data_IF_541584927691
#
_entry.id   IF_541584927691
#
_cell.length_a   1.000
_cell.length_b   1.000
_cell.length_c   1.000
_cell.angle_alpha   90.00
_cell.angle_beta   90.00
_cell.angle_gamma   90.00
#
_symmetry.space_group_name_H-M   'P 1'
#
loop_
_entity.id
_entity.type
_entity.pdbx_description
1 polymer ?
#
# COMPACT_ATOMS: atom_id res chain seq x y z
N UNK A 1 25.44 -8.16 -16.97
CA UNK A 1 24.60 -9.32 -15.80
C UNK A 1 24.19 -9.93 -17.12
N UNK A 2 24.75 -11.52 -17.46
CA UNK A 2 23.95 -12.21 -18.07
C UNK A 2 22.46 -12.13 -17.74
N UNK A 3 21.83 -12.12 -18.82
CA UNK A 3 19.88 -12.41 -18.43
C UNK A 3 19.84 -13.87 -18.88
N UNK A 4 19.65 -14.42 -17.63
CA UNK A 4 18.41 -15.98 -17.95
C UNK A 4 17.71 -15.75 -18.44
N UNK A 5 17.34 -16.91 -19.35
CA UNK A 5 16.18 -17.09 -19.93
C UNK A 5 15.15 -18.26 -19.37
N UNK A 6 14.06 -17.76 -18.36
CA UNK A 6 13.08 -19.27 -18.00
C UNK A 6 12.38 -19.23 -18.55
N UNK A 7 11.33 -20.78 -19.08
CA UNK A 7 10.52 -20.78 -19.60
C UNK A 7 9.13 -21.49 -18.45
N UNK A 8 8.28 -21.03 -18.70
CA UNK A 8 7.20 -20.28 -17.29
C UNK A 8 5.77 -20.82 -18.56
N UNK A 9 5.31 -21.93 -17.70
CA UNK A 9 3.83 -22.80 -18.69
C UNK A 9 2.82 -21.54 -17.64
N UNK A 10 2.28 -21.32 -18.06
CA UNK A 10 0.67 -20.02 -17.87
C UNK A 10 -0.70 -21.12 -17.60
N UNK A 11 -1.20 -20.77 -16.97
CA UNK A 11 -2.83 -21.32 -17.05
C UNK A 11 -3.08 -20.89 -17.43
N UNK A 12 -4.39 -21.11 -18.82
CA UNK A 12 -5.28 -19.93 -19.58
C UNK A 12 -5.81 -19.17 -18.69
N UNK A 13 -6.29 -19.41 -17.81
CA UNK A 13 -7.40 -18.05 -17.22
C UNK A 13 -6.06 -16.97 -16.76
N UNK A 14 -5.35 -17.74 -16.27
CA UNK A 14 -4.09 -16.43 -16.20
C UNK A 14 -3.39 -15.90 -17.07
N UNK A 15 -3.40 -16.32 -17.97
CA UNK A 15 -2.76 -16.14 -19.21
C UNK A 15 -3.78 -15.19 -20.32
N UNK A 16 -5.04 -15.16 -19.99
CA UNK A 16 -6.46 -14.40 -20.56
C UNK A 16 -6.30 -13.26 -19.61
N UNK A 17 -5.76 -12.97 -18.46
CA UNK A 17 -5.89 -11.79 -17.92
C UNK A 17 -4.96 -11.22 -17.89
N UNK A 18 -3.96 -11.76 -18.22
CA UNK A 18 -2.24 -10.87 -18.77
C UNK A 18 -2.82 -10.04 -19.97
N UNK A 19 -3.52 -10.70 -20.88
CA UNK A 19 -3.77 -10.40 -22.11
C UNK A 19 -4.50 -9.21 -22.31
N UNK A 20 -5.30 -9.47 -20.95
CA UNK A 20 -6.54 -8.41 -20.90
C UNK A 20 -5.97 -6.74 -20.57
N UNK A 21 -4.95 -7.43 -19.43
CA UNK A 21 -4.44 -6.45 -19.04
C UNK A 21 -3.40 -5.26 -19.54
N UNK A 22 -2.69 -6.08 -20.88
CA UNK A 22 -1.93 -5.33 -21.74
C UNK A 22 -2.63 -4.78 -22.67
N UNK A 23 -4.04 -5.17 -23.04
CA UNK A 23 -5.03 -4.19 -24.00
C UNK A 23 -5.21 -3.34 -23.35
N UNK A 24 -5.84 -2.92 -21.77
CA UNK A 24 -6.15 -1.39 -21.03
C UNK A 24 -4.77 -1.09 -20.56
N UNK A 25 -3.48 -1.09 -20.47
CA UNK A 25 -2.27 -0.87 -19.90
C UNK A 25 -1.58 -0.21 -21.40
N UNK A 26 -1.21 -0.85 -22.06
CA UNK A 26 -0.94 -0.88 -23.52
C UNK A 26 0.74 -1.67 -23.22
N UNK A 27 1.23 -2.32 -21.87
CA UNK A 27 2.40 -2.68 -21.67
C UNK A 27 2.28 -4.05 -22.53
N UNK A 28 3.56 -4.41 -23.15
CA UNK A 28 4.07 -5.84 -23.63
C UNK A 28 3.34 -7.03 -22.42
N UNK A 29 3.21 -7.85 -22.53
CA UNK A 29 3.19 -9.51 -22.22
C UNK A 29 4.58 -9.60 -21.15
N UNK A 30 5.53 -9.63 -21.41
CA UNK A 30 6.81 -9.59 -20.38
C UNK A 30 6.63 -8.25 -19.61
N UNK A 31 6.45 -7.37 -19.90
CA UNK A 31 6.83 -6.27 -18.75
C UNK A 31 5.83 -6.52 -18.17
N UNK A 32 4.52 -6.65 -18.23
CA UNK A 32 3.16 -7.38 -17.20
C UNK A 32 4.02 -8.25 -16.15
N UNK A 33 4.48 -9.53 -16.82
CA UNK A 33 4.67 -10.83 -16.14
C UNK A 33 5.60 -10.48 -14.58
N UNK A 34 6.69 -9.47 -15.07
CA UNK A 34 7.80 -8.52 -14.66
C UNK A 34 7.26 -8.12 -13.46
N UNK A 35 6.33 -7.12 -13.53
CA UNK A 35 5.55 -6.07 -12.73
C UNK A 35 4.92 -6.99 -11.64
N UNK A 36 3.70 -8.68 -12.23
CA UNK A 36 3.45 -9.32 -11.29
C UNK A 36 4.70 -10.50 -10.65
N UNK A 37 5.22 -10.18 -10.86
CA UNK A 37 6.61 -11.65 -9.94
C UNK A 37 7.33 -10.55 -9.13
N UNK A 38 7.39 -8.81 -9.62
CA UNK A 38 7.86 -8.03 -8.46
C UNK A 38 6.83 -7.77 -7.20
N UNK A 39 5.91 -7.75 -7.83
CA UNK A 39 4.75 -7.51 -6.40
C UNK A 39 4.53 -8.60 -5.71
N UNK A 40 4.75 -9.51 -6.56
CA UNK A 40 4.41 -11.03 -5.69
C UNK A 40 5.85 -11.35 -4.87
N UNK A 41 6.96 -10.77 -4.74
CA UNK A 41 7.59 -11.28 -4.36
C UNK A 41 8.62 -9.78 -3.06
N UNK A 42 7.27 -8.62 -2.78
CA UNK A 42 7.58 -7.17 -2.51
C UNK A 42 8.74 -6.55 -3.07
N UNK A 43 8.67 -6.75 -4.34
CA UNK A 43 9.46 -5.62 -4.48
C UNK A 43 8.56 -4.53 -5.54
N UNK A 44 8.72 -3.45 -5.66
CA UNK A 44 8.38 -2.44 -6.58
C UNK A 44 8.92 -2.04 -7.52
N UNK A 45 9.20 -2.24 -8.43
CA UNK A 45 10.56 -1.83 -9.63
C UNK A 45 10.10 -0.65 -10.00
N UNK A 46 8.93 -0.21 -9.90
CA UNK A 46 8.46 1.25 -10.36
C UNK A 46 8.26 2.48 -9.15
N UNK A 47 8.14 2.04 -8.16
CA UNK A 47 8.14 2.65 -7.30
C UNK A 47 9.62 3.54 -6.79
N UNK A 48 9.72 4.64 -6.49
CA UNK A 48 10.44 5.45 -6.07
C UNK A 48 10.80 5.38 -4.41
N UNK A 49 10.81 3.67 -4.39
CA UNK A 49 11.31 3.17 -2.67
C UNK A 49 11.98 4.42 -1.60
N UNK A 50 13.22 4.59 -2.44
CA UNK A 50 13.51 6.14 -1.72
C UNK A 50 12.70 7.57 -1.62
N UNK A 51 11.75 7.45 -1.94
CA UNK A 51 10.76 8.76 -2.11
C UNK A 51 9.51 8.75 -1.00
N UNK A 52 9.04 7.22 -0.68
CA UNK A 52 8.03 7.50 -0.34
C UNK A 52 7.84 6.88 1.20
N UNK A 53 7.28 7.76 2.00
CA UNK A 53 7.36 7.63 3.32
C UNK A 53 5.70 6.50 3.62
N UNK A 54 6.22 5.64 4.80
CA UNK A 54 5.07 4.61 5.13
C UNK A 54 4.85 4.83 6.96
N UNK A 55 3.06 5.27 6.64
CA UNK A 55 2.83 5.29 8.29
C UNK A 55 2.34 3.83 8.47
N UNK A 56 2.07 3.84 9.95
CA UNK A 56 1.33 2.92 10.43
C UNK A 56 0.72 3.63 11.32
N UNK A 57 -1.01 3.86 11.05
CA UNK A 57 -2.16 4.59 11.62
C UNK A 57 -3.08 3.74 12.96
N UNK A 58 -2.96 3.56 14.11
CA UNK A 58 -3.94 3.06 14.77
C UNK A 58 -4.74 4.30 15.32
N UNK A 59 -6.04 3.82 15.15
CA UNK A 59 -7.45 4.40 15.10
C UNK A 59 -8.76 4.00 16.00
N UNK A 60 -9.35 4.97 17.09
CA UNK A 60 -10.29 3.94 17.09
C UNK A 60 -11.48 5.25 16.39
N UNK A 61 -12.60 4.33 15.88
CA UNK A 61 -13.65 4.83 14.85
C UNK A 61 -14.50 5.05 15.66
N UNK A 62 -15.30 6.34 14.92
CA UNK A 62 -16.64 6.76 15.78
C UNK A 62 -17.44 6.40 14.77
N UNK A 63 -17.73 5.35 15.68
CA UNK A 63 -19.31 4.35 15.20
C UNK A 63 -20.88 5.29 14.72
N UNK A 64 -20.61 6.09 15.48
CA UNK A 64 -21.85 6.95 14.53
C UNK A 64 -22.01 7.64 13.42
N UNK A 65 -20.82 7.63 12.98
CA UNK A 65 -20.36 8.75 11.49
C UNK A 65 -19.74 7.32 10.92
N UNK A 66 -19.99 6.19 10.70
CA UNK A 66 -20.04 5.12 10.06
C UNK A 66 -20.78 4.84 8.73
N UNK A 67 -21.75 5.22 8.86
CA UNK A 67 -22.70 5.41 7.70
C UNK A 67 -22.41 6.88 6.70
N UNK A 68 -22.46 7.56 7.17
CA UNK A 68 -21.55 9.14 6.51
C UNK A 68 -20.14 8.38 5.84
N UNK A 69 -19.60 8.45 6.78
CA UNK A 69 -17.91 7.54 5.75
C UNK A 69 -18.15 6.49 5.03
N UNK A 70 -19.07 5.47 4.86
CA UNK A 70 -19.27 4.53 4.24
C UNK A 70 -20.31 5.23 2.57
N UNK A 71 -21.07 6.17 2.79
CA UNK A 71 -21.59 7.17 1.60
C UNK A 71 -20.51 7.57 1.17
N UNK A 72 -19.73 8.31 1.55
CA UNK A 72 -18.74 9.19 1.06
C UNK A 72 -17.55 8.72 0.27
N UNK A 73 -17.13 7.22 0.71
CA UNK A 73 -16.45 6.48 0.44
C UNK A 73 -16.92 5.80 -1.04
N UNK A 74 -18.45 5.20 -1.15
CA UNK A 74 -19.11 4.72 -2.32
C UNK A 74 -19.00 5.91 -3.21
N UNK A 75 -19.15 7.52 -3.00
CA UNK A 75 -19.65 8.61 -3.42
C UNK A 75 -18.13 8.65 -4.49
N UNK A 76 -16.71 8.25 -3.87
CA UNK A 76 -15.65 8.99 -4.35
C UNK A 76 -14.93 10.03 -3.58
N UNK A 77 -15.69 10.62 -2.61
CA UNK A 77 -15.50 11.62 -2.09
C UNK A 77 -14.47 11.42 -0.80
N UNK A 78 -14.43 10.79 -0.63
CA UNK A 78 -12.70 9.88 0.57
C UNK A 78 -11.47 9.39 -1.05
N UNK A 79 -10.10 9.71 -0.68
CA UNK A 79 -9.25 9.48 -1.55
C UNK A 79 -8.93 8.40 -0.67
N UNK A 80 -8.97 7.38 -1.60
CA UNK A 80 -8.25 6.42 -0.72
C UNK A 80 -6.81 5.85 -1.32
N UNK A 81 -6.31 6.38 -2.57
CA UNK A 81 -5.06 5.93 -3.35
C UNK A 81 -3.77 5.27 -2.47
N UNK A 82 -3.93 6.55 -1.17
CA UNK A 82 -2.64 6.09 -0.79
C UNK A 82 -3.02 4.88 0.42
N UNK A 83 -3.56 4.11 0.81
CA UNK A 83 -4.35 3.00 1.44
C UNK A 83 -3.28 2.27 1.08
N UNK A 84 -2.63 1.29 2.14
CA UNK A 84 -1.98 0.07 1.43
C UNK A 84 -2.92 -1.08 1.85
N UNK A 85 -3.08 -1.18 3.17
CA UNK A 85 -4.05 -2.03 3.69
C UNK A 85 -4.69 -1.07 4.59
N UNK A 86 -6.11 -1.89 5.35
CA UNK A 86 -7.19 -1.01 6.66
C UNK A 86 -7.11 -2.88 7.14
N UNK A 87 -6.92 -2.47 8.40
CA UNK A 87 -7.99 -3.88 8.81
C UNK A 87 -8.15 -3.49 10.60
N UNK A 88 -9.52 -4.20 10.80
CA UNK A 88 -9.58 -3.78 12.25
C UNK A 88 -9.55 -4.91 12.79
N UNK A 89 -9.40 -4.25 14.51
CA UNK A 89 -9.41 -5.83 15.39
C UNK A 89 -10.45 -6.43 15.83
N UNK A 90 -10.68 -7.85 15.57
CA UNK A 90 -11.69 -9.05 16.00
C UNK A 90 -12.56 -8.52 16.97
N UNK A 91 -11.48 -8.37 18.44
CA UNK A 91 -12.08 -8.59 19.80
C UNK A 91 -12.58 -6.97 19.83
N UNK A 92 -11.99 -5.82 19.35
CA UNK A 92 -12.52 -4.60 19.31
C UNK A 92 -12.79 -3.94 17.61
N UNK A 93 -13.90 -4.03 17.52
CA UNK A 93 -14.39 -3.62 16.19
C UNK A 93 -14.08 -2.16 15.28
N UNK A 94 -13.96 -1.39 16.68
CA UNK A 94 -13.79 0.14 16.59
C UNK A 94 -12.01 0.76 16.49
N UNK A 95 -11.82 -0.50 16.79
CA UNK A 95 -10.25 -0.11 16.43
C UNK A 95 -9.72 -0.35 14.74
N UNK A 96 -9.31 0.65 13.97
CA UNK A 96 -8.83 0.54 13.02
C UNK A 96 -6.99 0.61 13.06
N UNK A 97 -6.73 -0.35 11.80
CA UNK A 97 -5.29 -0.53 11.90
C UNK A 97 -4.85 -0.07 10.28
N UNK A 98 -4.16 1.05 9.86
CA UNK A 98 -4.14 1.46 8.72
C UNK A 98 -2.61 1.76 8.28
N UNK A 99 -2.05 1.26 7.32
CA UNK A 99 -1.05 1.40 6.81
C UNK A 99 -0.82 2.49 5.37
N UNK A 100 -0.63 3.41 5.63
CA UNK A 100 -0.78 3.62 4.29
C UNK A 100 1.05 4.72 3.80
N UNK A 101 1.32 4.69 2.64
CA UNK A 101 1.79 5.56 2.02
C UNK A 101 1.62 6.99 1.17
N UNK A 102 2.66 7.54 1.55
CA UNK A 102 2.53 9.13 0.75
C UNK A 102 4.26 9.43 0.64
N UNK A 103 4.22 10.71 -0.24
CA UNK A 103 5.23 11.17 -0.86
C UNK A 103 6.15 12.04 0.53
N UNK A 104 5.58 13.09 1.20
CA UNK A 104 5.83 13.91 2.31
C UNK A 104 4.70 13.78 3.62
N UNK A 105 5.61 14.30 4.78
CA UNK A 105 4.95 14.61 6.04
C UNK A 105 3.90 15.63 5.79
N UNK A 106 3.87 16.04 4.29
CA UNK A 106 2.71 17.23 4.65
C UNK A 106 1.70 16.17 3.68
N UNK A 107 1.73 15.56 2.92
CA UNK A 107 1.09 15.25 2.52
C UNK A 107 0.13 13.87 3.31
N UNK A 108 1.46 13.45 4.41
CA UNK A 108 0.42 12.98 5.23
C UNK A 108 -0.38 13.22 6.01
N UNK A 109 -0.52 14.73 6.95
CA UNK A 109 -0.93 15.66 7.34
C UNK A 109 -2.33 15.76 6.50
N UNK A 110 -2.58 15.84 5.36
CA UNK A 110 -3.61 16.34 4.59
C UNK A 110 -4.20 14.81 4.32
N UNK A 111 -3.83 13.46 4.18
CA UNK A 111 -4.79 12.24 4.07
C UNK A 111 -4.86 12.27 5.87
N UNK A 112 -4.76 12.34 6.63
CA UNK A 112 -4.91 12.31 7.71
C UNK A 112 -5.95 13.31 8.71
N UNK A 113 -6.17 14.29 7.71
CA UNK A 113 -6.90 15.82 7.83
C UNK A 113 -8.24 15.07 7.27
N UNK A 114 -8.20 14.38 6.03
CA UNK A 114 -9.56 13.81 5.28
C UNK A 114 -10.26 12.74 6.13
N UNK A 115 -9.34 11.76 7.77
CA UNK A 115 -10.01 10.73 7.87
C UNK A 115 -10.45 11.31 9.50
N UNK A 116 -9.90 11.88 9.82
CA UNK A 116 -10.32 12.85 11.31
C UNK A 116 -11.26 13.12 12.01
N UNK A 117 -11.97 13.44 11.20
CA UNK A 117 -13.80 13.68 11.44
C UNK A 117 -14.62 12.03 11.57
N UNK A 118 -13.49 11.03 11.41
CA UNK A 118 -14.78 10.12 11.23
C UNK A 118 -13.67 8.89 12.62
N UNK A 119 -12.67 9.88 13.09
CA UNK A 119 -11.88 9.25 14.36
C UNK A 119 -12.32 9.53 16.13
N UNK A 120 -12.49 8.99 16.56
CA UNK A 120 -12.61 9.35 18.38
C UNK A 120 -11.52 9.95 18.42
N UNK A 121 -10.36 8.82 18.07
CA UNK A 121 -8.92 9.36 18.70
C UNK A 121 -8.16 8.31 17.72
N UNK A 122 -6.42 8.57 17.25
CA UNK A 122 -5.58 8.54 16.80
C UNK A 122 -5.08 7.88 18.03
N UNK A 123 -4.66 6.57 18.41
CA UNK A 123 -4.37 5.79 19.32
C UNK A 123 -2.56 6.17 19.13
N UNK A 124 -2.17 5.60 17.81
CA UNK A 124 -0.87 5.78 17.60
C UNK A 124 -0.53 5.68 16.12
N UNK A 125 0.61 6.76 15.99
CA UNK A 125 1.30 7.03 14.46
C UNK A 125 2.33 6.54 14.58
N UNK A 126 3.00 5.52 13.65
CA UNK A 126 4.46 5.44 13.42
C UNK A 126 4.94 5.04 12.01
N UNK A 127 5.65 6.42 11.48
CA UNK A 127 6.53 5.97 10.40
C UNK A 127 7.53 4.39 10.71
N UNK A 128 6.56 3.64 9.55
CA UNK A 128 7.75 2.38 9.29
C UNK A 128 8.07 2.50 8.26
N UNK A 129 9.52 1.41 8.16
CA UNK A 129 10.37 1.23 7.09
C UNK A 129 10.12 -0.33 6.59
N UNK A 130 10.66 -0.73 5.41
CA UNK A 130 10.65 -2.17 4.44
C UNK A 130 11.89 -2.59 5.53
N UNK A 131 11.86 -4.18 5.49
CA UNK A 131 12.53 -4.99 5.97
C UNK A 131 13.96 -4.76 5.21
N UNK A 132 13.75 -4.45 4.02
CA UNK A 132 14.86 -4.10 3.33
C UNK A 132 16.32 -2.88 3.38
N UNK A 133 14.53 -1.70 4.25
CA UNK A 133 15.44 -0.41 4.62
C UNK A 133 16.00 -0.63 6.00
N UNK A 134 15.46 -1.48 6.43
CA UNK A 134 15.71 -1.82 8.14
C UNK A 134 17.18 -2.42 8.16
N UNK A 135 17.34 -3.41 7.14
CA UNK A 135 18.82 -4.28 7.34
C UNK A 135 19.80 -2.99 6.82
N UNK A 136 19.45 -2.31 5.84
CA UNK A 136 20.49 -1.38 5.65
C UNK A 136 20.74 -0.22 6.73
N UNK A 137 19.78 0.05 7.37
CA UNK A 137 20.10 0.91 8.72
C UNK A 137 20.52 0.67 9.49
N UNK A 138 20.38 -0.96 10.07
CA UNK A 138 21.15 -1.97 11.08
C UNK A 138 22.60 -1.91 10.78
N UNK A 139 22.92 -2.23 8.93
CA UNK A 139 24.18 -2.30 8.66
C UNK A 139 25.12 -0.88 8.87
N UNK A 140 24.16 0.14 8.27
CA UNK A 140 25.10 1.14 8.40
C UNK A 140 25.10 1.64 10.06
N UNK A 141 24.59 1.51 11.26
CA UNK A 141 24.89 1.79 12.52
C UNK A 141 25.77 0.57 13.26
N UNK A 142 26.22 -0.40 12.35
CA UNK A 142 27.00 -1.33 13.27
C UNK A 142 28.46 -0.93 12.51
N UNK A 143 28.52 0.31 11.16
CA UNK A 143 29.95 0.12 11.12
C UNK A 143 30.56 1.38 11.58
N UNK A 144 29.66 2.30 12.67
CA UNK A 144 30.21 3.25 13.32
C UNK A 144 30.83 2.30 14.76
#
# INVERSE_FOLDING_TARGET
MSKKCIAVHLPDDLLDKINEQKTKTGHNQSALIIDLIEKGLGYSSNENIFGKMFYFVKVRIDSAKMIEFGQKLQNGEIDTSHTIMTYCIEDDPTVGLNFWHVDSEEEFEKVLAQYKPYYKEIIETIQVITPMNSMKLIMENMKN
#
